data_IF_159220120574
#
_entry.id   IF_159220120574
#
_cell.length_a   1.000
_cell.length_b   1.000
_cell.length_c   1.000
_cell.angle_alpha   90.00
_cell.angle_beta   90.00
_cell.angle_gamma   90.00
#
_symmetry.space_group_name_H-M   'P 1'
#
loop_
_entity.id
_entity.type
_entity.pdbx_description
1 polymer ?
#
# COMPACT_ATOMS: atom_id res chain seq x y z
N UNK A 1 8.21 -21.00 -64.92
CA UNK A 1 6.95 -21.53 -65.21
C UNK A 1 6.38 -22.77 -63.54
N UNK A 2 6.30 -22.48 -62.55
CA UNK A 2 5.19 -21.86 -62.22
C UNK A 2 5.70 -20.66 -61.02
N UNK A 3 5.03 -19.49 -60.90
CA UNK A 3 5.57 -18.21 -59.58
C UNK A 3 4.04 -18.98 -59.20
N UNK A 4 3.94 -19.08 -57.33
CA UNK A 4 2.59 -19.52 -56.81
C UNK A 4 3.07 -18.64 -55.68
N UNK A 5 1.84 -17.62 -55.65
CA UNK A 5 1.90 -16.23 -54.28
C UNK A 5 1.24 -16.85 -53.10
N UNK A 6 1.59 -16.78 -51.74
CA UNK A 6 0.63 -16.54 -51.01
C UNK A 6 0.55 -15.50 -49.61
N UNK A 7 -0.09 -14.86 -49.74
CA UNK A 7 -0.43 -13.79 -49.15
C UNK A 7 -0.62 -14.09 -47.39
N UNK A 8 0.29 -13.27 -46.60
CA UNK A 8 -0.22 -12.75 -45.50
C UNK A 8 -0.62 -13.40 -44.09
N UNK A 9 -0.17 -13.28 -42.90
CA UNK A 9 -0.36 -13.42 -42.05
C UNK A 9 0.30 -12.72 -41.05
N UNK A 10 0.26 -11.88 -40.51
CA UNK A 10 0.85 -11.25 -39.26
C UNK A 10 -0.08 -11.59 -38.26
N UNK A 11 0.41 -12.61 -36.91
CA UNK A 11 -0.38 -12.51 -35.88
C UNK A 11 0.72 -12.05 -34.68
N UNK A 12 0.91 -10.85 -34.20
CA UNK A 12 1.13 -10.17 -33.16
C UNK A 12 0.19 -10.74 -31.87
N UNK A 13 1.32 -12.00 -31.49
CA UNK A 13 0.62 -12.25 -29.96
C UNK A 13 1.34 -11.47 -29.30
N UNK A 14 0.75 -10.30 -28.42
CA UNK A 14 1.71 -9.79 -27.19
C UNK A 14 0.46 -10.57 -26.31
N UNK A 15 1.66 -11.26 -25.71
CA UNK A 15 1.51 -11.69 -24.40
C UNK A 15 1.16 -10.99 -23.12
N UNK A 16 0.34 -10.41 -23.04
CA UNK A 16 -0.56 -9.55 -21.36
C UNK A 16 0.12 -10.71 -20.54
N UNK A 17 0.91 -10.51 -20.58
CA UNK A 17 1.35 -11.57 -19.01
C UNK A 17 0.79 -10.52 -17.94
N UNK A 18 -0.29 -11.04 -16.98
CA UNK A 18 -0.56 -9.85 -15.93
C UNK A 18 0.46 -9.66 -15.24
N UNK A 19 1.51 -8.43 -15.07
CA UNK A 19 2.20 -8.15 -13.76
C UNK A 19 1.48 -8.52 -12.43
N UNK A 20 2.01 -9.83 -12.09
CA UNK A 20 2.28 -10.58 -11.02
C UNK A 20 2.56 -9.27 -9.65
N UNK A 21 2.15 -8.08 -9.42
CA UNK A 21 2.61 -7.26 -8.39
C UNK A 21 3.88 -8.44 -7.62
N UNK A 22 5.13 -7.87 -7.60
CA UNK A 22 5.98 -8.53 -6.67
C UNK A 22 5.34 -8.16 -5.38
N UNK A 23 4.82 -9.06 -4.52
CA UNK A 23 4.61 -8.34 -3.09
C UNK A 23 6.11 -9.10 -2.30
N UNK A 24 6.35 -8.07 -1.58
CA UNK A 24 8.20 -8.10 -0.86
C UNK A 24 7.43 -9.32 -0.04
N UNK A 25 7.53 -10.59 -0.37
CA UNK A 25 7.45 -11.85 0.49
C UNK A 25 8.52 -12.21 1.18
N UNK A 26 9.66 -11.67 0.69
CA UNK A 26 11.01 -11.79 1.77
C UNK A 26 11.21 -11.03 2.64
N UNK A 27 10.48 -9.89 2.99
CA UNK A 27 10.37 -8.81 4.03
C UNK A 27 9.01 -9.28 5.15
N UNK A 28 8.32 -9.99 4.91
CA UNK A 28 7.02 -10.17 5.88
C UNK A 28 7.26 -10.63 6.91
N UNK A 29 6.65 -9.67 7.99
CA UNK A 29 6.99 -9.66 9.65
C UNK A 29 6.07 -11.26 10.02
N UNK A 30 7.02 -12.12 11.05
CA UNK A 30 6.61 -13.26 11.17
C UNK A 30 5.37 -13.77 11.45
N UNK A 31 4.39 -12.26 12.04
CA UNK A 31 3.07 -12.73 12.14
C UNK A 31 2.08 -11.78 10.88
N UNK A 32 2.49 -11.76 10.29
CA UNK A 32 1.60 -11.89 9.18
C UNK A 32 2.28 -12.93 8.21
N UNK A 33 3.00 -13.58 8.27
CA UNK A 33 3.11 -14.96 7.37
C UNK A 33 2.51 -15.86 8.37
N UNK A 34 2.09 -16.00 9.90
CA UNK A 34 1.49 -16.74 10.89
C UNK A 34 -0.03 -16.65 10.20
N UNK A 35 -0.73 -15.41 10.19
CA UNK A 35 -1.79 -15.22 9.63
C UNK A 35 -1.92 -15.34 7.98
N UNK A 36 -0.70 -15.36 7.44
CA UNK A 36 -1.50 -15.57 5.65
C UNK A 36 -1.75 -17.49 5.76
N UNK A 37 -0.61 -18.12 6.74
CA UNK A 37 -0.56 -19.73 6.97
C UNK A 37 -2.27 -20.01 7.24
N UNK A 38 -2.19 -19.56 8.41
CA UNK A 38 -3.73 -19.83 9.25
C UNK A 38 -4.91 -19.62 8.03
N UNK A 39 -4.63 -18.46 7.12
CA UNK A 39 -5.87 -18.50 6.00
C UNK A 39 -5.64 -19.28 5.38
N UNK A 40 -4.88 -20.01 4.67
CA UNK A 40 -4.29 -20.91 3.46
C UNK A 40 -4.79 -22.23 4.00
N UNK A 41 -4.57 -22.53 5.58
CA UNK A 41 -5.63 -23.52 5.84
C UNK A 41 -6.78 -23.78 5.52
N UNK A 42 -7.60 -22.79 5.97
CA UNK A 42 -8.73 -22.35 5.83
C UNK A 42 -9.43 -22.47 4.44
N UNK A 43 -8.89 -21.65 3.67
CA UNK A 43 -9.25 -20.97 2.45
C UNK A 43 -8.98 -22.09 1.41
N UNK A 44 -7.71 -22.46 1.30
CA UNK A 44 -7.45 -23.66 -0.16
C UNK A 44 -8.52 -24.71 -0.14
N UNK A 45 -9.10 -25.40 0.67
CA UNK A 45 -9.79 -26.40 0.49
C UNK A 45 -10.81 -25.86 -0.11
N UNK A 46 -11.67 -24.80 0.54
CA UNK A 46 -13.18 -23.63 0.10
C UNK A 46 -12.39 -23.27 -1.69
N UNK A 47 -10.87 -23.11 -1.88
CA UNK A 47 -10.75 -22.93 -3.13
C UNK A 47 -10.77 -23.72 -3.84
N UNK A 48 -10.41 -25.05 -3.59
CA UNK A 48 -10.49 -25.89 -4.51
C UNK A 48 -12.18 -26.71 -4.73
N UNK A 49 -12.68 -26.72 -3.95
CA UNK A 49 -13.75 -26.99 -4.52
C UNK A 49 -14.53 -25.95 -5.70
N UNK A 50 -15.62 -26.78 -6.25
CA UNK A 50 -16.55 -26.11 -7.72
C UNK A 50 -16.99 -24.59 -7.01
N UNK A 51 -18.44 -25.08 -6.32
CA UNK A 51 -18.90 -24.30 -5.32
C UNK A 51 -18.93 -24.37 -3.93
N UNK A 52 -18.76 -22.86 -3.38
CA UNK A 52 -18.82 -23.04 -2.06
C UNK A 52 -20.31 -22.67 -1.20
N UNK A 53 -20.85 -23.93 -0.50
CA UNK A 53 -22.04 -23.32 0.11
C UNK A 53 -22.35 -22.23 1.54
N UNK A 54 -23.22 -21.43 1.58
CA UNK A 54 -23.05 -20.30 2.23
C UNK A 54 -22.85 -21.05 4.06
N UNK A 55 -22.96 -22.20 4.39
CA UNK A 55 -22.37 -22.67 5.95
C UNK A 55 -20.98 -22.66 5.23
N UNK A 56 -20.88 -23.52 4.87
CA UNK A 56 -18.90 -23.59 4.43
C UNK A 56 -18.00 -22.22 4.50
N UNK A 57 -18.73 -21.19 4.01
CA UNK A 57 -18.43 -19.72 3.59
C UNK A 57 -18.99 -19.40 5.91
N UNK A 58 -19.41 -19.34 6.27
CA UNK A 58 -19.72 -19.09 7.42
C UNK A 58 -18.76 -19.50 8.56
N UNK A 59 -18.57 -20.86 8.26
CA UNK A 59 -17.96 -21.67 9.16
C UNK A 59 -16.38 -21.24 9.21
N UNK A 60 -15.76 -20.63 7.74
CA UNK A 60 -14.35 -20.16 7.72
C UNK A 60 -14.23 -18.33 8.10
N UNK A 61 -15.70 -17.98 8.15
CA UNK A 61 -15.29 -16.96 8.51
C UNK A 61 -15.87 -16.55 10.28
N UNK A 62 -16.24 -17.51 10.87
CA UNK A 62 -15.92 -17.91 11.86
C UNK A 62 -14.87 -17.74 12.49
N UNK A 63 -13.89 -19.33 11.94
CA UNK A 63 -13.07 -19.30 12.49
C UNK A 63 -11.74 -18.74 12.14
N UNK A 64 -11.71 -17.49 11.26
CA UNK A 64 -10.96 -16.57 10.68
C UNK A 64 -11.27 -14.91 11.15
N UNK A 65 -12.38 -14.96 12.01
CA UNK A 65 -13.09 -13.77 12.37
C UNK A 65 -12.97 -12.55 11.29
N UNK A 66 -13.23 -13.12 10.34
CA UNK A 66 -14.24 -12.12 9.10
C UNK A 66 -15.19 -12.12 8.60
N UNK A 67 -15.71 -11.20 7.59
CA UNK A 67 -17.09 -11.26 7.31
C UNK A 67 -17.02 -12.12 6.13
N UNK A 68 -18.25 -13.01 6.01
CA UNK A 68 -18.34 -13.82 4.80
C UNK A 68 -18.12 -13.27 3.16
N UNK A 69 -18.12 -11.62 2.79
CA UNK A 69 -17.61 -11.16 2.19
C UNK A 69 -16.02 -11.73 2.09
N UNK A 70 -15.66 -11.22 3.08
CA UNK A 70 -13.89 -11.46 2.65
C UNK A 70 -13.48 -12.78 2.71
N UNK A 71 -14.62 -13.58 3.11
CA UNK A 71 -13.91 -15.23 2.59
C UNK A 71 -14.17 -15.31 1.27
N UNK A 72 -15.14 -15.03 0.86
CA UNK A 72 -15.51 -15.41 -1.05
C UNK A 72 -14.01 -14.19 -1.84
N UNK A 73 -13.91 -13.30 -1.05
CA UNK A 73 -12.58 -12.14 -1.94
C UNK A 73 -11.24 -13.16 -1.24
N UNK A 74 -11.19 -13.89 -0.67
CA UNK A 74 -9.89 -14.86 -0.24
C UNK A 74 -9.96 -16.04 -1.55
N UNK A 75 -11.53 -16.95 -1.26
CA UNK A 75 -11.23 -17.83 -2.37
C UNK A 75 -11.00 -17.52 -3.43
N UNK A 76 -11.70 -16.41 -4.22
CA UNK A 76 -11.38 -15.92 -5.33
C UNK A 76 -9.94 -15.50 -5.65
N UNK A 77 -9.39 -14.78 -4.70
CA UNK A 77 -7.83 -14.84 -4.55
C UNK A 77 -7.02 -15.51 -5.26
N UNK A 78 -7.16 -16.93 -3.84
CA UNK A 78 -6.77 -18.06 -4.25
C UNK A 78 -6.97 -19.03 -5.35
N UNK A 79 -8.23 -18.85 -5.76
CA UNK A 79 -8.59 -19.55 -7.39
C UNK A 79 -8.26 -18.81 -8.37
N UNK A 80 -7.56 -17.19 -8.31
CA UNK A 80 -6.84 -16.49 -9.56
C UNK A 80 -5.34 -16.44 -9.47
N UNK A 81 -5.00 -16.87 -8.18
CA UNK A 81 -3.09 -17.22 -7.83
C UNK A 81 -2.96 -18.01 -8.06
N UNK A 82 -1.73 -18.41 -7.78
CA UNK A 82 -1.25 -20.52 -8.14
C UNK A 82 -1.38 -21.43 -6.81
N UNK A 83 -2.64 -20.66 -5.65
CA UNK A 83 -2.95 -21.20 -4.74
C UNK A 83 -1.97 -21.39 -3.37
N UNK A 84 -0.98 -20.47 -3.59
CA UNK A 84 -0.05 -20.65 -2.93
C UNK A 84 -0.10 -19.79 -1.65
N UNK A 85 0.43 -19.97 -0.06
CA UNK A 85 0.55 -19.17 1.15
C UNK A 85 0.65 -17.28 0.94
N UNK A 86 1.42 -17.43 -0.13
CA UNK A 86 1.48 -15.83 -0.50
C UNK A 86 0.61 -14.94 -1.45
N UNK A 87 -0.60 -15.61 -1.69
CA UNK A 87 -1.72 -15.22 -2.26
C UNK A 87 -2.74 -14.85 -1.43
N UNK A 88 -2.52 -15.29 0.09
CA UNK A 88 -3.27 -15.19 1.18
C UNK A 88 -2.97 -14.50 2.22
N UNK A 89 -1.68 -13.55 1.66
CA UNK A 89 -1.15 -12.81 2.39
C UNK A 89 -1.96 -11.40 2.69
N UNK A 90 -2.12 -11.13 3.93
CA UNK A 90 -3.23 -9.84 4.03
C UNK A 90 -2.58 -8.66 3.17
N UNK A 91 -3.61 -8.41 2.45
CA UNK A 91 -3.28 -7.05 1.19
C UNK A 91 -2.29 -5.57 2.12
N UNK A 92 -1.09 -5.07 1.72
CA UNK A 92 -1.05 -4.18 2.72
C UNK A 92 -2.24 -3.35 1.92
N UNK A 93 -3.01 -2.59 2.75
CA UNK A 93 -3.81 -1.68 2.34
C UNK A 93 -3.20 -0.26 1.78
N UNK A 94 -2.88 -0.31 0.76
CA UNK A 94 -2.29 0.89 -0.23
C UNK A 94 -3.20 2.60 0.91
N UNK A 95 -3.69 2.44 1.79
CA UNK A 95 -4.41 3.76 2.32
C UNK A 95 -5.63 3.49 3.39
N UNK A 96 -5.37 2.57 4.21
CA UNK A 96 -5.96 3.26 5.64
C UNK A 96 -6.15 4.29 5.97
N UNK A 97 -6.63 4.85 7.34
CA UNK A 97 -6.75 6.02 7.58
C UNK A 97 -5.21 6.31 8.19
N UNK A 98 -4.86 7.31 7.94
CA UNK A 98 -3.36 7.74 7.95
C UNK A 98 -2.53 7.12 7.59
N UNK A 99 -2.57 6.15 6.51
CA UNK A 99 -1.77 5.50 5.37
C UNK A 99 -1.99 6.53 3.51
N UNK A 100 -0.29 7.17 3.38
CA UNK A 100 -0.37 7.67 1.95
C UNK A 100 -0.97 7.64 1.08
N UNK A 101 -1.76 8.25 0.36
CA UNK A 101 -2.28 7.88 -1.22
C UNK A 101 -1.11 8.71 -2.08
N UNK A 102 -0.26 9.25 -1.40
CA UNK A 102 0.59 10.09 -2.09
C UNK A 102 1.80 9.16 -2.44
N UNK A 103 2.24 9.44 -3.74
CA UNK A 103 3.20 8.78 -4.50
C UNK A 103 4.26 8.83 -3.43
N UNK A 104 5.52 7.61 -3.35
CA UNK A 104 6.68 7.50 -2.29
C UNK A 104 7.25 8.61 -2.62
N UNK A 105 7.73 9.16 -4.07
CA UNK A 105 8.71 10.13 -3.92
C UNK A 105 8.01 11.62 -3.73
N UNK A 106 6.86 11.58 -3.61
CA UNK A 106 6.49 13.05 -2.88
C UNK A 106 6.55 12.78 -1.13
N UNK A 107 5.67 11.83 -0.97
CA UNK A 107 6.12 11.60 0.86
C UNK A 107 7.71 11.49 1.29
N UNK A 108 8.97 11.55 0.26
CA UNK A 108 10.35 11.59 0.69
C UNK A 108 10.59 13.28 0.98
N UNK A 109 10.09 13.71 -0.31
CA UNK A 109 10.56 14.73 -0.62
C UNK A 109 9.64 15.70 0.82
N UNK A 110 8.53 15.39 1.09
CA UNK A 110 7.90 15.78 2.29
C UNK A 110 9.00 15.75 3.64
N UNK A 111 9.13 14.50 3.97
CA UNK A 111 10.06 13.98 5.44
C UNK A 111 11.24 14.60 5.83
N UNK A 112 12.05 14.80 4.35
CA UNK A 112 13.25 15.20 4.43
C UNK A 112 13.03 16.72 4.25
N UNK A 113 12.16 17.49 3.89
CA UNK A 113 12.08 19.41 4.38
C UNK A 113 11.67 19.35 5.20
N UNK A 114 10.43 18.33 6.03
CA UNK A 114 10.42 18.71 7.15
C UNK A 114 11.18 18.41 8.51
N UNK A 115 12.09 17.47 8.09
CA UNK A 115 13.33 17.72 9.44
C UNK A 115 14.45 18.24 8.86
N UNK A 116 14.82 19.14 7.66
CA UNK A 116 15.62 20.36 7.40
C UNK A 116 15.30 21.26 7.86
N UNK A 117 13.95 21.82 7.65
CA UNK A 117 13.13 22.78 7.81
C UNK A 117 12.73 23.35 8.53
N UNK A 118 11.09 22.39 9.08
CA UNK A 118 10.28 22.48 9.36
C UNK A 118 10.52 22.27 11.05
N UNK A 119 11.33 21.59 11.54
CA UNK A 119 11.82 20.52 12.88
C UNK A 119 13.11 21.35 13.18
N UNK A 120 12.79 22.99 13.08
CA UNK A 120 14.62 23.53 13.89
C UNK A 120 13.61 25.14 14.42
N UNK A 121 13.70 25.61 15.14
CA UNK A 121 13.94 26.58 16.35
C UNK A 121 13.64 28.13 15.50
N UNK A 122 13.52 28.05 14.48
CA UNK A 122 13.22 29.18 12.99
C UNK A 122 11.32 28.90 13.24
N UNK A 123 10.94 27.65 13.73
CA UNK A 123 9.53 27.78 13.68
C UNK A 123 8.87 28.22 12.70
N UNK A 124 9.09 27.54 10.94
CA UNK A 124 8.45 28.16 9.99
C UNK A 124 7.37 27.91 9.96
N UNK A 125 6.49 28.67 8.96
CA UNK A 125 4.94 28.35 9.16
C UNK A 125 4.45 27.52 8.32
N UNK A 126 3.34 26.81 8.27
CA UNK A 126 2.83 25.77 7.46
C UNK A 126 3.02 26.87 5.70
N UNK A 127 2.19 27.61 5.82
CA UNK A 127 2.43 28.77 4.44
C UNK A 127 3.41 28.40 3.70
N UNK A 128 4.68 28.89 4.72
CA UNK A 128 5.90 28.98 4.40
C UNK A 128 6.86 27.69 3.59
N UNK A 129 6.45 26.43 4.46
CA UNK A 129 6.85 25.42 4.16
C UNK A 129 6.02 24.69 3.24
N UNK A 130 4.83 24.78 3.09
CA UNK A 130 4.39 24.29 1.99
C UNK A 130 4.48 24.84 0.56
N UNK A 131 4.92 25.92 0.64
CA UNK A 131 5.54 26.83 -1.15
C UNK A 131 6.59 26.08 -1.14
N UNK A 132 8.06 25.70 -0.21
CA UNK A 132 8.72 25.28 -0.55
C UNK A 132 8.90 23.51 -0.85
N UNK A 133 8.11 22.58 -0.36
CA UNK A 133 7.93 22.05 -0.84
C UNK A 133 7.17 21.70 -2.22
N UNK A 134 6.52 22.89 -2.62
CA UNK A 134 5.61 22.76 -3.49
C UNK A 134 6.97 23.20 -5.10
N UNK A 135 7.92 23.97 -4.42
CA UNK A 135 9.25 24.27 -5.77
C UNK A 135 9.94 22.95 -5.74
N UNK A 136 9.77 22.17 -4.30
CA UNK A 136 10.90 21.27 -4.86
C UNK A 136 10.29 20.32 -5.84
N UNK A 137 8.75 19.63 -5.42
CA UNK A 137 8.05 19.06 -6.12
C UNK A 137 7.86 19.34 -7.59
N UNK A 138 7.42 20.58 -7.99
CA UNK A 138 7.40 20.89 -9.41
C UNK A 138 9.28 20.90 -10.32
N UNK A 139 10.20 21.13 -9.05
CA UNK A 139 11.53 20.92 -10.07
C UNK A 139 11.89 19.71 -10.06
N UNK A 140 11.70 18.34 -9.31
CA UNK A 140 11.26 17.12 -9.65
C UNK A 140 10.16 16.66 -10.56
N UNK A 141 9.45 17.32 -11.42
CA UNK A 141 8.43 16.87 -11.79
C UNK A 141 7.33 16.08 -11.12
N UNK A 142 6.88 16.15 -10.06
CA UNK A 142 6.25 15.20 -8.98
C UNK A 142 4.77 16.20 -8.56
N UNK A 143 3.77 15.49 -9.20
CA UNK A 143 2.28 15.96 -8.44
C UNK A 143 2.40 16.78 -7.10
N UNK A 144 1.86 18.03 -6.85
CA UNK A 144 1.94 18.69 -5.71
C UNK A 144 1.31 18.21 -5.09
N UNK A 145 1.24 18.34 -3.83
CA UNK A 145 0.82 17.63 -2.52
C UNK A 145 -0.51 19.02 -2.06
N UNK A 146 -1.60 18.88 -2.24
CA UNK A 146 -2.32 19.88 -1.20
C UNK A 146 -1.86 20.32 -0.13
N UNK A 147 -1.93 21.39 0.39
CA UNK A 147 -1.81 22.02 1.98
C UNK A 147 -2.15 21.57 3.50
N UNK A 148 -3.55 20.73 2.54
CA UNK A 148 -4.13 19.96 3.77
C UNK A 148 -3.46 19.06 3.69
N UNK A 149 -2.77 18.20 2.95
CA UNK A 149 -1.83 17.14 2.73
C UNK A 149 -0.86 17.12 3.74
N UNK A 150 -0.23 18.03 3.54
CA UNK A 150 0.88 18.48 4.20
C UNK A 150 0.63 19.01 5.87
N UNK A 151 -0.36 19.51 5.78
CA UNK A 151 -0.92 19.93 7.24
C UNK A 151 -1.15 18.19 8.47
N UNK A 152 -1.82 17.43 7.63
CA UNK A 152 -2.16 15.97 8.27
C UNK A 152 -0.79 15.78 8.31
N UNK A 153 -0.02 15.84 7.15
CA UNK A 153 1.83 14.86 7.87
C UNK A 153 2.42 15.39 8.73
N UNK A 154 2.07 17.00 9.17
CA UNK A 154 2.62 17.16 10.06
C UNK A 154 2.13 17.00 11.43
N UNK A 155 0.69 17.29 11.78
CA UNK A 155 -0.02 16.42 12.47
C UNK A 155 0.03 15.05 12.80
N UNK A 156 0.73 14.32 11.98
CA UNK A 156 0.73 12.79 12.24
C UNK A 156 2.46 12.46 13.10
N UNK A 157 2.59 13.53 13.33
CA UNK A 157 4.38 13.92 13.71
C UNK A 157 3.45 13.88 15.46
N UNK A 158 4.08 12.69 16.14
CA UNK A 158 4.60 13.16 17.80
C UNK A 158 4.78 14.43 18.39
N UNK A 159 3.77 15.02 18.83
CA UNK A 159 3.67 16.25 19.18
C UNK A 159 4.64 16.79 20.02
N UNK A 160 4.99 15.57 21.10
CA UNK A 160 6.28 15.73 22.21
C UNK A 160 7.80 15.95 21.35
N UNK A 161 8.31 15.23 20.38
CA UNK A 161 8.90 15.63 19.16
C UNK A 161 8.89 17.05 18.19
N UNK A 162 7.88 17.31 18.02
CA UNK A 162 7.57 18.80 17.28
C UNK A 162 7.80 19.63 18.58
N UNK A 163 7.59 19.92 19.69
CA UNK A 163 7.73 20.77 20.91
C UNK A 163 9.08 20.81 21.30
N UNK A 164 9.34 19.76 21.83
CA UNK A 164 11.11 19.60 22.11
C UNK A 164 12.04 19.69 20.88
N UNK A 165 11.59 19.90 19.53
CA UNK A 165 12.51 20.47 18.34
C UNK A 165 12.49 21.55 18.05
N UNK A 166 10.99 22.26 18.31
CA UNK A 166 10.76 23.85 18.04
C UNK A 166 11.16 24.58 18.62
N UNK A 167 10.54 24.47 20.54
CA UNK A 167 10.22 25.19 21.65
C UNK A 167 10.98 24.65 22.59
N UNK A 168 11.94 23.87 22.84
CA UNK A 168 12.68 23.07 23.21
C UNK A 168 12.52 21.88 24.68
N UNK A 169 13.68 21.87 25.51
CA UNK A 169 13.22 20.48 26.24
C UNK A 169 12.19 20.54 27.41
N UNK A 170 12.36 21.51 28.15
CA UNK A 170 11.17 22.27 28.90
C UNK A 170 9.74 21.99 28.39
N UNK A 171 9.66 22.92 27.19
CA UNK A 171 8.29 23.21 26.75
C UNK A 171 7.39 21.80 26.75
N UNK A 172 8.42 20.42 26.51
CA UNK A 172 7.87 19.24 26.25
C UNK A 172 7.70 18.48 27.31
N UNK A 173 7.87 18.94 28.73
CA UNK A 173 7.93 17.97 29.78
C UNK A 173 5.81 18.29 30.16
N UNK A 174 5.50 19.81 29.87
CA UNK A 174 4.14 19.75 30.49
C UNK A 174 3.18 19.23 29.18
N UNK A 175 3.85 17.95 28.80
CA UNK A 175 2.50 17.37 28.04
C UNK A 175 2.33 15.90 28.03
#
# INVERSE_FOLDING_TARGET
MLNTRVHQSEVSMATDTPRIPEQGVATLPDEAWERARRRAEIISPLAQSETVGHEAADMAAQALGLSRRQVYVLIRRARQGSGLVTDLVPGQSGGGKGKGRLPEPVERVIHELLQKRFLTKQKRSLAAFHREVTQVCKAQKLRVPARNTVALRIASLDPRKVIRRREGQDAARDL
#
